data_IF_180625569414
#
_entry.id   IF_180625569414
#
_cell.length_a   1.000
_cell.length_b   1.000
_cell.length_c   1.000
_cell.angle_alpha   90.00
_cell.angle_beta   90.00
_cell.angle_gamma   90.00
#
_symmetry.space_group_name_H-M   'P 1'
#
loop_
_entity.id
_entity.type
_entity.pdbx_description
1 polymer ?
#
# COMPACT_ATOMS: atom_id res chain seq x y z
N UNK A 1 24.93 -11.19 -0.41
CA UNK A 1 24.46 -9.72 0.22
C UNK A 1 23.52 -9.27 -0.22
N UNK A 2 22.36 -8.98 0.40
CA UNK A 2 21.10 -8.79 -0.14
C UNK A 2 20.74 -6.77 0.17
N UNK A 3 20.81 -6.12 -0.74
CA UNK A 3 20.19 -4.70 -0.55
C UNK A 3 19.16 -4.51 -1.57
N UNK A 4 17.64 -4.36 -1.01
CA UNK A 4 16.37 -3.91 -1.78
C UNK A 4 15.97 -2.74 -0.95
N UNK A 5 15.82 -1.99 -1.70
CA UNK A 5 15.14 -0.52 -1.17
C UNK A 5 13.79 0.35 -2.03
N UNK A 6 13.22 0.57 -1.58
CA UNK A 6 12.10 0.77 -2.32
C UNK A 6 11.79 2.66 -2.52
N UNK A 7 11.97 3.42 -3.71
CA UNK A 7 11.35 4.73 -3.51
C UNK A 7 9.94 5.22 -4.38
N UNK A 8 9.36 5.95 -3.84
CA UNK A 8 8.36 6.36 -3.94
C UNK A 8 8.93 7.76 -4.64
N UNK A 9 8.21 8.16 -6.15
CA UNK A 9 8.12 9.26 -6.72
C UNK A 9 6.56 10.21 -7.26
N UNK A 10 6.79 11.20 -6.39
CA UNK A 10 6.17 12.54 -6.52
C UNK A 10 5.61 12.84 -8.16
N UNK A 11 4.26 12.69 -8.59
CA UNK A 11 4.16 13.64 -9.83
C UNK A 11 3.14 14.24 -9.81
N UNK A 12 2.95 15.39 -10.62
CA UNK A 12 1.83 16.38 -10.07
C UNK A 12 0.08 16.12 -10.71
N UNK A 13 0.26 15.05 -11.37
CA UNK A 13 -1.23 14.23 -11.29
C UNK A 13 -1.59 13.13 -11.15
N UNK A 14 -2.19 13.12 -9.52
CA UNK A 14 -2.37 11.95 -8.88
C UNK A 14 -1.18 11.08 -8.34
N UNK A 15 -0.91 11.26 -6.87
CA UNK A 15 0.06 10.62 -6.75
C UNK A 15 -0.05 9.28 -6.69
N UNK A 16 1.00 8.23 -7.60
CA UNK A 16 1.50 7.20 -7.79
C UNK A 16 2.64 6.38 -6.73
N UNK A 17 2.47 5.39 -6.75
CA UNK A 17 3.19 4.61 -5.67
C UNK A 17 4.19 3.73 -7.09
N UNK A 18 5.56 4.32 -6.30
CA UNK A 18 6.53 3.64 -7.46
C UNK A 18 7.82 2.32 -6.61
N UNK A 19 8.02 1.44 -7.60
CA UNK A 19 8.89 0.96 -6.82
C UNK A 19 10.20 1.16 -7.59
N UNK A 20 11.61 1.20 -7.70
CA UNK A 20 12.97 1.27 -7.83
C UNK A 20 13.94 0.31 -7.67
N UNK A 21 13.88 -0.29 -8.77
CA UNK A 21 14.81 -1.93 -8.48
C UNK A 21 16.33 -0.67 -9.05
N UNK A 22 16.92 -0.48 -8.07
CA UNK A 22 18.55 0.50 -8.00
C UNK A 22 19.63 -0.56 -8.78
N UNK A 23 19.46 -2.19 -8.77
CA UNK A 23 20.31 -2.90 -8.93
C UNK A 23 20.09 -2.65 -10.13
N UNK A 24 19.13 -2.83 -10.98
CA UNK A 24 18.70 -2.82 -12.51
C UNK A 24 18.52 -1.55 -13.53
N UNK A 25 18.39 -0.75 -12.28
CA UNK A 25 17.99 1.21 -12.72
C UNK A 25 16.34 0.81 -13.36
N UNK A 26 15.28 -0.37 -13.12
CA UNK A 26 14.07 -0.58 -13.06
C UNK A 26 13.24 -0.17 -12.61
N UNK A 27 12.25 0.94 -12.60
CA UNK A 27 11.52 1.43 -11.84
C UNK A 27 9.78 0.99 -12.68
N UNK A 28 9.24 0.59 -11.77
CA UNK A 28 7.79 0.05 -12.00
C UNK A 28 7.05 0.20 -11.10
N UNK A 29 5.09 0.11 -11.93
CA UNK A 29 4.24 1.11 -10.97
C UNK A 29 4.06 -0.04 -9.81
N UNK A 30 4.00 0.32 -8.78
CA UNK A 30 3.72 -0.11 -7.36
C UNK A 30 1.87 -0.41 -7.41
N UNK A 31 1.10 0.76 -7.50
CA UNK A 31 -0.40 0.62 -7.41
C UNK A 31 -0.64 -0.05 -8.95
N UNK A 32 -0.97 -1.15 -9.06
CA UNK A 32 -1.74 -1.84 -10.32
C UNK A 32 -2.67 -2.51 -9.92
N UNK A 33 -4.30 -1.91 -10.65
CA UNK A 33 -4.82 -2.35 -11.68
C UNK A 33 -5.64 -0.94 -11.96
N UNK A 34 -5.02 -0.71 -13.36
CA UNK A 34 -5.11 0.92 -13.81
C UNK A 34 -4.86 2.06 -12.89
N UNK A 35 -4.38 2.98 -13.09
CA UNK A 35 -3.37 3.88 -11.85
C UNK A 35 -4.71 4.26 -10.81
N UNK A 36 -4.31 3.97 -10.00
CA UNK A 36 -5.44 4.46 -8.77
C UNK A 36 -5.69 5.70 -9.00
N UNK A 37 -7.30 5.03 -8.93
CA UNK A 37 -8.49 6.41 -9.05
C UNK A 37 -8.26 7.39 -8.12
N UNK A 38 -7.48 7.24 -6.87
CA UNK A 38 -7.26 8.12 -6.10
C UNK A 38 -5.40 8.75 -5.72
N UNK A 39 -5.22 9.86 -4.60
CA UNK A 39 -3.57 9.56 -4.82
C UNK A 39 -3.59 8.83 -3.76
N UNK A 40 -1.90 8.21 -3.72
CA UNK A 40 -1.05 7.55 -2.73
C UNK A 40 -0.04 8.32 -2.07
N UNK A 41 0.17 8.34 -0.53
CA UNK A 41 1.30 8.90 0.01
C UNK A 41 2.01 7.77 1.05
N UNK A 42 2.64 8.84 2.13
CA UNK A 42 3.40 7.87 3.28
C UNK A 42 4.11 6.34 2.37
N UNK A 43 4.71 6.43 1.96
CA UNK A 43 5.45 4.72 1.19
C UNK A 43 6.66 4.39 2.33
N UNK A 44 5.91 3.59 3.82
CA UNK A 44 7.56 2.74 3.67
C UNK A 44 7.77 1.95 3.41
N UNK A 45 9.12 1.53 3.56
CA UNK A 45 9.38 -0.15 3.04
C UNK A 45 9.56 -0.87 4.34
N UNK A 46 9.75 -2.19 3.98
CA UNK A 46 10.08 -3.24 5.19
C UNK A 46 11.55 -3.41 5.19
N UNK A 47 12.24 -3.79 5.81
CA UNK A 47 13.88 -3.99 6.15
C UNK A 47 13.98 -5.08 5.06
N UNK A 48 13.47 -5.89 4.66
CA UNK A 48 13.66 -6.77 3.54
C UNK A 48 13.53 -6.57 2.39
N UNK A 49 12.81 -5.38 2.19
CA UNK A 49 12.17 -5.13 0.71
C UNK A 49 11.60 -5.76 0.14
N UNK A 50 10.82 -6.11 0.42
CA UNK A 50 9.48 -7.42 -0.52
C UNK A 50 8.63 -6.79 -0.38
N UNK A 51 8.16 -6.02 1.00
CA UNK A 51 6.50 -5.07 0.99
C UNK A 51 6.84 -3.66 1.09
N UNK A 52 5.90 -2.66 0.38
CA UNK A 52 5.91 -1.53 0.55
C UNK A 52 4.54 -1.72 0.67
N UNK A 53 4.67 -0.57 1.80
CA UNK A 53 3.07 0.02 2.21
C UNK A 53 2.77 1.38 2.18
N UNK A 54 1.62 1.98 1.75
CA UNK A 54 1.35 3.22 1.35
C UNK A 54 -0.45 3.63 1.69
N UNK A 55 -0.38 4.92 2.20
CA UNK A 55 -1.64 5.10 2.77
C UNK A 55 -2.49 5.23 0.94
N UNK A 56 -3.64 5.27 0.89
CA UNK A 56 -4.56 5.66 -0.60
C UNK A 56 -5.71 6.19 -0.60
N UNK A 57 -5.98 7.00 -1.42
CA UNK A 57 -7.69 7.79 -1.30
C UNK A 57 -8.52 6.45 -2.36
N UNK A 58 -7.65 5.58 -2.92
CA UNK A 58 -8.23 4.88 -4.10
C UNK A 58 -9.19 3.99 -4.04
N UNK A 59 -10.15 3.71 -4.43
CA UNK A 59 -11.02 2.80 -4.57
C UNK A 59 -10.72 1.44 -5.21
N UNK A 60 -10.09 1.88 -6.54
CA UNK A 60 -9.83 0.25 -7.35
C UNK A 60 -8.48 -0.15 -7.26
N UNK A 61 -8.02 -0.24 -6.08
CA UNK A 61 -6.37 -0.78 -5.80
C UNK A 61 -6.68 -1.89 -5.71
N UNK A 62 -7.31 -2.50 -4.75
CA UNK A 62 -7.58 -4.00 -4.52
C UNK A 62 -7.91 -4.72 -5.52
N UNK A 63 -7.18 -5.96 -5.97
CA UNK A 63 -7.26 -6.19 -6.94
C UNK A 63 -8.18 -7.47 -6.89
N UNK A 64 -9.12 -7.64 -7.64
CA UNK A 64 -10.02 -9.18 -7.74
C UNK A 64 -9.68 -9.96 -7.29
N UNK A 65 -10.36 -10.95 -5.65
CA UNK A 65 -9.46 -12.23 -5.39
C UNK A 65 -7.98 -11.72 -4.85
N UNK A 66 -7.57 -10.49 -4.61
CA UNK A 66 -6.61 -9.97 -3.40
C UNK A 66 -7.33 -9.04 -2.80
N UNK A 67 -7.48 -9.28 -1.38
CA UNK A 67 -8.33 -8.69 0.08
C UNK A 67 -8.76 -6.90 -0.71
N UNK A 68 -9.84 -7.61 -0.35
CA UNK A 68 -11.55 -6.53 -0.51
C UNK A 68 -11.52 -5.51 -1.16
N UNK A 69 -12.44 -5.18 -2.02
CA UNK A 69 -12.91 -3.44 -2.34
C UNK A 69 -12.57 -2.70 -1.74
N UNK A 70 -12.04 -1.32 -1.33
CA UNK A 70 -12.24 -0.51 -1.10
C UNK A 70 -14.02 -0.07 -0.86
N UNK A 71 -14.49 0.27 -0.02
CA UNK A 71 -16.03 1.09 0.05
C UNK A 71 -16.34 1.67 1.16
N UNK A 72 -14.93 2.64 1.76
CA UNK A 72 -15.29 3.70 2.93
C UNK A 72 -15.21 4.96 2.71
N UNK A 73 -14.94 4.95 1.16
CA UNK A 73 -14.67 6.52 0.59
C UNK A 73 -13.34 7.04 1.29
N UNK A 74 -12.78 6.60 2.24
CA UNK A 74 -11.68 7.45 3.27
C UNK A 74 -10.55 6.78 2.75
N UNK A 75 -9.27 7.27 3.15
CA UNK A 75 -7.89 6.33 2.93
C UNK A 75 -7.62 5.71 3.73
N UNK A 76 -7.57 4.32 2.87
CA UNK A 76 -6.62 3.12 3.34
C UNK A 76 -5.32 2.87 3.64
N UNK A 77 -5.10 2.12 4.21
CA UNK A 77 -3.54 1.31 4.33
C UNK A 77 -3.50 0.09 3.50
N UNK A 78 -2.58 0.10 2.11
CA UNK A 78 -2.37 -0.69 1.31
C UNK A 78 -0.93 -1.32 1.07
N UNK A 79 -0.88 -2.53 1.29
CA UNK A 79 0.38 -3.46 1.11
C UNK A 79 0.81 -4.16 -0.64
N UNK A 80 1.54 -3.90 -0.93
CA UNK A 80 2.42 -4.33 -2.60
C UNK A 80 3.24 -5.15 -2.10
N UNK A 81 3.13 -6.25 -2.17
CA UNK A 81 4.23 -7.79 -2.23
C UNK A 81 5.11 -8.00 -3.61
N UNK A 82 6.16 -7.72 -3.79
CA UNK A 82 7.36 -8.31 -4.66
C UNK A 82 6.74 -9.42 -5.28
N UNK A 83 6.00 -10.90 -4.45
CA UNK A 83 6.00 -12.36 -4.49
C UNK A 83 5.03 -12.68 -5.82
N UNK A 84 3.87 -11.51 -4.90
CA UNK A 84 2.37 -12.03 -5.90
C UNK A 84 2.49 -10.81 -6.76
N UNK A 85 2.72 -9.61 -6.49
CA UNK A 85 3.01 -8.41 -7.08
C UNK A 85 1.74 -8.25 -7.25
N UNK A 86 1.08 -8.12 -5.60
CA UNK A 86 -1.03 -8.24 -5.42
C UNK A 86 -0.21 -6.72 -4.72
N UNK A 87 -1.56 -5.45 -4.73
CA UNK A 87 -2.23 -4.77 -4.02
C UNK A 87 -3.18 -5.26 -3.10
N UNK A 88 -2.79 -5.16 -1.60
CA UNK A 88 -3.97 -5.93 -0.85
C UNK A 88 -4.00 -4.90 0.16
N UNK A 89 -5.50 -4.53 0.40
CA UNK A 89 -5.63 -3.62 1.34
C UNK A 89 -5.38 -4.26 3.05
N UNK A 90 -5.24 -3.48 3.85
CA UNK A 90 -4.59 -3.64 4.95
C UNK A 90 -5.18 -2.78 6.31
N UNK A 91 -5.78 -2.22 6.30
CA UNK A 91 -6.50 -1.20 7.04
C UNK A 91 -7.77 -1.94 7.39
N UNK A 92 -8.17 -3.39 7.87
CA UNK A 92 -9.31 -4.11 7.58
C UNK A 92 -9.46 -4.76 9.21
N UNK A 93 -10.29 -5.33 9.67
CA UNK A 93 -10.41 -5.72 11.01
C UNK A 93 -10.40 -7.70 10.52
N UNK A 94 -10.27 -7.60 10.13
CA UNK A 94 -10.30 -9.11 9.25
C UNK A 94 -10.08 -9.92 8.36
N UNK A 95 -9.52 -11.34 7.76
CA UNK A 95 -8.62 -11.89 6.82
C UNK A 95 -9.53 -11.99 6.19
N UNK A 96 -10.67 -12.19 6.54
CA UNK A 96 -11.72 -12.73 5.44
C UNK A 96 -13.22 -11.66 5.35
N UNK A 97 -14.01 -11.27 4.50
CA UNK A 97 -15.16 -10.78 4.40
C UNK A 97 -14.91 -9.73 5.28
N UNK A 98 -14.30 -8.53 5.42
CA UNK A 98 -14.72 -7.70 6.24
C UNK A 98 -14.23 -6.56 5.06
N UNK A 99 -14.89 -5.54 5.55
CA UNK A 99 -15.04 -4.38 4.62
C UNK A 99 -13.39 -3.25 5.49
N UNK A 100 -12.71 -2.21 4.66
CA UNK A 100 -11.86 -1.25 5.37
C UNK A 100 -12.42 -0.89 7.14
N UNK A 101 -11.75 -0.49 7.75
CA UNK A 101 -12.11 -0.06 8.94
C UNK A 101 -13.15 1.87 8.43
N UNK A 102 -13.94 1.51 9.05
CA UNK A 102 -14.38 2.98 9.03
C UNK A 102 -13.83 4.38 9.36
N UNK A 103 -13.96 5.38 8.25
CA UNK A 103 -12.75 6.68 8.77
C UNK A 103 -11.61 6.17 8.01
N UNK A 104 -11.04 6.85 7.91
CA UNK A 104 -9.43 7.43 7.28
C UNK A 104 -8.02 6.37 8.00
N UNK A 105 -7.54 5.53 7.11
CA UNK A 105 -6.11 5.61 7.80
C UNK A 105 -4.98 6.43 7.07
N UNK A 106 -3.73 6.84 8.05
CA UNK A 106 -2.98 7.60 7.21
C UNK A 106 -1.59 6.94 7.91
N UNK A 107 -0.50 7.21 7.26
CA UNK A 107 1.03 6.98 7.97
C UNK A 107 1.61 6.01 8.37
N UNK A 108 1.66 4.74 7.24
CA UNK A 108 2.09 3.34 7.70
C UNK A 108 3.27 3.67 8.12
N UNK A 109 3.62 2.18 8.76
CA UNK A 109 4.90 1.95 9.21
C UNK A 109 4.55 1.10 9.92
N UNK A 110 5.92 0.27 9.26
CA UNK A 110 6.25 -1.51 9.00
C UNK A 110 7.38 -1.86 10.62
N UNK A 111 7.31 -3.08 11.24
CA UNK A 111 8.22 -3.75 11.88
C UNK A 111 9.17 -3.75 11.22
N UNK A 112 10.31 -4.37 12.41
CA UNK A 112 11.88 -4.52 11.23
C UNK A 112 11.42 -6.15 10.66
N UNK A 113 10.70 -6.94 11.11
CA UNK A 113 10.78 -8.46 10.30
C UNK A 113 9.51 -7.76 9.41
N UNK A 114 8.90 -7.02 9.45
CA UNK A 114 7.57 -6.73 8.48
C UNK A 114 6.02 -7.53 9.09
N UNK A 115 6.14 -8.19 10.35
CA UNK A 115 5.07 -8.72 11.15
C UNK A 115 4.07 -7.68 11.82
N UNK A 116 4.16 -6.48 12.01
CA UNK A 116 3.56 -5.69 12.45
C UNK A 116 3.76 -4.30 11.22
N UNK A 117 2.29 -3.80 11.23
CA UNK A 117 1.81 -2.27 10.41
C UNK A 117 1.19 -1.26 11.98
N UNK A 118 2.13 -0.97 12.00
CA UNK A 118 0.88 0.78 12.95
C UNK A 118 0.79 1.74 11.72
N UNK A 119 -0.09 2.13 12.17
CA UNK A 119 -0.67 3.60 11.46
C UNK A 119 -1.53 4.25 12.15
N UNK A 120 -1.99 5.48 11.97
CA UNK A 120 -2.39 6.27 12.49
C UNK A 120 -4.48 6.14 11.92
N UNK A 121 -5.57 6.04 12.63
CA UNK A 121 -6.44 6.49 12.12
C UNK A 121 -7.63 7.43 12.77
N UNK A 122 -8.24 8.30 12.52
CA UNK A 122 -9.65 8.98 12.61
C UNK A 122 -11.34 7.80 13.01
N UNK A 123 -11.00 7.52 13.95
CA UNK A 123 -12.64 7.19 14.28
C UNK A 123 -12.49 5.72 15.47
N UNK A 124 -13.87 5.43 16.02
CA UNK A 124 -13.91 4.37 16.63
C UNK A 124 -14.01 2.97 15.98
N UNK A 125 -13.35 2.10 16.61
CA UNK A 125 -13.14 0.52 16.19
C UNK A 125 -14.61 -0.29 15.30
#
# INVERSE_FOLDING_TARGET
MLSRFYAAVRTAARAQAYVEDLRSHRIRLASVSSSGDGPSDHPPTGYLGNLLMFDSLASNLAQPGGSFADTNNASDIFLWGDKDRLVKLRSIPCNTGCHPLNGASSDPVTSYVDNYTLFYRNGQL
#
